data_IF_882754411652
#
_entry.id   IF_882754411652
#
_cell.length_a   1.000
_cell.length_b   1.000
_cell.length_c   1.000
_cell.angle_alpha   90.00
_cell.angle_beta   90.00
_cell.angle_gamma   90.00
#
_symmetry.space_group_name_H-M   'P 1'
#
loop_
_entity.id
_entity.type
_entity.pdbx_description
1 polymer ?
#
# COMPACT_ATOMS: atom_id res chain seq x y z
N UNK A 1 -17.94 15.94 -2.57
CA UNK A 1 -16.63 14.89 -1.58
C UNK A 1 -15.57 15.87 -0.99
N UNK A 2 -15.26 15.76 0.40
CA UNK A 2 -14.35 16.43 1.14
C UNK A 2 -12.91 15.42 0.71
N UNK A 3 -11.74 16.16 0.92
CA UNK A 3 -10.41 15.39 0.83
C UNK A 3 -10.48 14.46 1.42
N UNK A 4 -10.50 14.02 2.47
CA UNK A 4 -10.44 12.55 3.18
C UNK A 4 -10.98 11.60 2.24
N UNK A 5 -12.50 11.85 2.16
CA UNK A 5 -13.26 10.79 1.06
C UNK A 5 -12.58 10.65 -0.30
N UNK A 6 -12.17 11.76 -0.74
CA UNK A 6 -11.82 12.06 -2.21
C UNK A 6 -10.04 10.90 -1.95
N UNK A 7 -9.44 11.13 -1.04
CA UNK A 7 -8.13 10.41 -1.01
C UNK A 7 -8.21 8.94 -0.60
N UNK A 8 -9.25 8.79 0.17
CA UNK A 8 -9.98 6.97 0.55
C UNK A 8 -10.47 6.37 -0.79
N UNK A 9 -11.43 7.02 -1.83
CA UNK A 9 -11.72 6.91 -3.10
C UNK A 9 -10.75 6.70 -3.58
N UNK A 10 -9.41 7.64 -4.30
CA UNK A 10 -8.52 7.31 -4.89
C UNK A 10 -7.42 6.06 -4.67
N UNK A 11 -7.09 5.87 -3.02
CA UNK A 11 -6.79 4.72 -3.20
C UNK A 11 -7.01 3.54 -3.16
N UNK A 12 -8.57 3.12 -2.71
CA UNK A 12 -9.31 2.73 -3.27
C UNK A 12 -9.32 2.31 -4.63
N UNK A 13 -9.40 3.27 -6.01
CA UNK A 13 -9.82 2.60 -6.89
C UNK A 13 -8.39 2.62 -7.64
N UNK A 14 -6.87 3.24 -7.61
CA UNK A 14 -5.67 2.44 -7.71
C UNK A 14 -5.93 1.02 -7.52
N UNK A 15 -5.72 0.12 -6.40
CA UNK A 15 -5.73 -1.02 -5.48
C UNK A 15 -6.47 -2.03 -6.75
N UNK A 16 -7.59 -1.61 -6.93
CA UNK A 16 -8.90 -1.99 -7.57
C UNK A 16 -8.53 -2.43 -9.06
N UNK A 17 -7.95 -1.41 -9.79
CA UNK A 17 -7.15 -1.52 -10.76
C UNK A 17 -6.14 -2.69 -11.04
N UNK A 18 -5.46 -2.58 -10.01
CA UNK A 18 -4.35 -3.29 -9.61
C UNK A 18 -4.58 -4.78 -9.51
N UNK A 19 -6.07 -5.06 -9.29
CA UNK A 19 -6.54 -6.32 -9.44
C UNK A 19 -7.09 -6.67 -7.46
N UNK A 20 -7.12 -5.90 -7.06
CA UNK A 20 -7.99 -6.01 -5.49
C UNK A 20 -9.34 -5.67 -5.74
N UNK A 21 -10.01 -6.84 -4.80
CA UNK A 21 -11.37 -7.00 -4.99
C UNK A 21 -11.88 -6.39 -3.71
N UNK A 22 -13.38 -5.35 -3.79
CA UNK A 22 -14.03 -4.99 -2.67
C UNK A 22 -14.23 -5.91 -1.45
N UNK A 23 -14.48 -5.55 -0.02
CA UNK A 23 -14.89 -6.55 0.49
C UNK A 23 -16.08 -6.41 0.98
N UNK A 24 -17.39 -7.26 0.59
CA UNK A 24 -18.58 -7.26 0.91
C UNK A 24 -19.25 -7.36 2.53
N UNK A 25 -19.79 -6.62 2.75
CA UNK A 25 -20.09 -6.77 4.50
C UNK A 25 -21.02 -7.87 4.14
N UNK A 26 -21.11 -8.62 5.55
CA UNK A 26 -21.70 -9.83 5.76
C UNK A 26 -22.98 -9.23 6.51
N UNK A 27 -23.21 -8.17 7.44
CA UNK A 27 -23.86 -7.92 8.09
C UNK A 27 -23.53 -8.43 9.62
N UNK A 28 -22.74 -8.92 10.11
CA UNK A 28 -22.29 -8.67 11.33
C UNK A 28 -20.72 -8.97 11.95
N UNK A 29 -19.74 -9.10 11.06
CA UNK A 29 -18.76 -8.67 11.40
C UNK A 29 -17.52 -8.05 10.44
N UNK A 30 -18.47 -7.49 9.39
CA UNK A 30 -18.56 -6.41 8.26
C UNK A 30 -19.92 -6.38 8.05
N UNK A 31 -19.95 -4.84 8.45
CA UNK A 31 -21.30 -4.28 8.65
C UNK A 31 -21.42 -2.54 8.17
N UNK A 32 -22.28 -2.39 7.41
CA UNK A 32 -22.31 -1.13 6.50
C UNK A 32 -23.22 0.07 7.91
N UNK A 33 -22.60 1.07 8.71
CA UNK A 33 -22.73 1.82 9.77
C UNK A 33 -23.11 2.92 9.21
N UNK A 34 -23.34 4.26 9.90
CA UNK A 34 -23.55 5.52 9.81
C UNK A 34 -22.61 5.78 9.27
N UNK A 35 -21.16 5.93 9.45
CA UNK A 35 -20.21 6.15 9.06
C UNK A 35 -19.23 5.70 7.52
N UNK A 36 -20.06 4.58 7.36
CA UNK A 36 -19.76 3.50 6.27
C UNK A 36 -19.32 2.39 6.81
N UNK A 37 -18.52 1.38 5.76
CA UNK A 37 -18.42 0.37 6.08
C UNK A 37 -17.40 0.48 7.35
N UNK A 38 -17.88 -0.98 8.49
CA UNK A 38 -17.52 -1.02 9.66
C UNK A 38 -16.78 -2.41 10.05
N UNK A 39 -15.80 -3.23 10.78
CA UNK A 39 -15.40 -3.91 10.82
C UNK A 39 -15.41 -3.87 12.70
N UNK A 40 -15.71 -5.57 12.61
CA UNK A 40 -16.00 -5.79 14.28
C UNK A 40 -14.59 -5.96 14.60
N UNK A 41 -13.86 -5.17 16.12
CA UNK A 41 -12.88 -5.83 16.84
C UNK A 41 -12.96 -6.39 18.07
N UNK A 42 -12.26 -6.88 18.78
CA UNK A 42 -12.03 -7.31 19.94
C UNK A 42 -12.80 -6.43 20.70
N UNK A 43 -12.19 -5.41 21.03
CA UNK A 43 -12.70 -3.96 21.87
C UNK A 43 -13.79 -3.29 21.77
N UNK A 44 -14.14 -2.44 20.13
CA UNK A 44 -14.84 -1.81 19.53
C UNK A 44 -14.82 -2.25 18.24
N UNK A 45 -16.07 -1.21 17.50
CA UNK A 45 -16.06 -1.85 16.35
C UNK A 45 -15.29 -0.66 15.69
N UNK A 46 -14.11 -0.67 14.20
CA UNK A 46 -13.82 0.31 13.42
C UNK A 46 -14.69 1.22 11.72
N UNK A 47 -14.23 2.15 12.04
CA UNK A 47 -14.65 2.35 10.51
C UNK A 47 -13.58 1.96 9.66
N UNK A 48 -13.80 1.04 8.71
CA UNK A 48 -12.95 0.42 7.39
C UNK A 48 -12.90 1.82 5.95
N UNK A 49 -11.57 2.73 6.52
CA UNK A 49 -11.40 3.62 5.23
C UNK A 49 -11.77 3.50 3.99
N UNK A 50 -10.70 1.91 3.58
CA UNK A 50 -10.92 1.18 2.87
C UNK A 50 -10.34 -0.38 2.79
N UNK A 51 -10.87 -1.14 2.70
CA UNK A 51 -11.21 -2.58 3.31
C UNK A 51 -11.29 -3.30 1.91
N UNK A 52 -9.98 -4.17 1.21
CA UNK A 52 -10.01 -5.04 0.03
C UNK A 52 -9.37 -5.92 -0.15
N UNK A 53 -9.55 -7.11 -0.13
CA UNK A 53 -9.01 -8.60 -0.45
C UNK A 53 -8.16 -8.33 -1.32
N UNK A 54 -6.58 -9.03 -1.52
CA UNK A 54 -5.35 -8.87 -2.35
C UNK A 54 -6.07 -9.98 -3.37
N UNK A 55 -5.36 -9.80 -5.09
CA UNK A 55 -5.66 -10.50 -5.91
C UNK A 55 -5.52 -12.12 -5.90
N UNK A 56 -4.46 -12.79 -4.74
CA UNK A 56 -4.33 -13.72 -4.69
C UNK A 56 -4.37 -13.91 -3.37
N UNK A 57 -4.68 -14.99 -2.86
CA UNK A 57 -4.67 -15.82 -1.65
C UNK A 57 -3.85 -16.99 -1.32
N UNK A 58 -3.10 -16.89 -0.18
CA UNK A 58 -1.92 -17.95 0.48
C UNK A 58 -2.57 -19.11 0.82
N UNK A 59 -2.37 -20.41 -0.31
CA UNK A 59 -3.50 -21.64 0.04
C UNK A 59 -2.85 -21.93 1.24
N UNK A 60 -3.61 -23.06 1.98
CA UNK A 60 -3.44 -23.39 3.82
C UNK A 60 -3.36 -22.72 4.74
N UNK A 61 -3.85 -21.39 4.45
CA UNK A 61 -3.89 -20.18 5.55
C UNK A 61 -4.99 -19.91 5.58
N UNK A 62 -5.59 -18.46 6.67
CA UNK A 62 -7.22 -17.74 6.99
C UNK A 62 -6.83 -16.84 5.13
N UNK A 63 -7.64 -16.34 4.76
CA UNK A 63 -7.47 -15.73 3.79
C UNK A 63 -7.29 -13.87 4.37
N UNK A 64 -6.45 -13.17 3.49
CA UNK A 64 -6.22 -12.20 4.00
C UNK A 64 -6.76 -10.91 3.26
N UNK A 65 -7.25 -9.93 4.20
CA UNK A 65 -7.61 -8.96 3.96
C UNK A 65 -6.77 -7.60 4.07
N UNK A 66 -6.77 -6.50 3.30
CA UNK A 66 -5.93 -5.33 3.71
C UNK A 66 -7.23 -4.27 3.60
N UNK A 67 -6.69 -3.89 5.18
CA UNK A 67 -7.61 -2.92 5.49
C UNK A 67 -6.56 -1.50 5.55
N UNK A 68 -6.61 -0.35 5.35
CA UNK A 68 -6.07 0.81 4.73
C UNK A 68 -6.56 1.86 5.65
N UNK A 69 -6.11 2.60 6.35
CA UNK A 69 -5.98 3.96 6.82
C UNK A 69 -5.87 4.89 6.67
N UNK A 70 -6.69 5.87 6.21
CA UNK A 70 -6.44 7.36 5.23
C UNK A 70 -6.32 8.12 5.98
N UNK A 71 -5.53 9.15 6.32
CA UNK A 71 -5.08 10.28 6.34
C UNK A 71 -4.68 11.37 5.69
N UNK A 72 -5.59 12.62 5.75
CA UNK A 72 -5.05 13.57 4.45
C UNK A 72 -4.86 14.85 4.93
N UNK A 73 -4.04 14.74 6.21
CA UNK A 73 -3.37 15.30 6.97
C UNK A 73 -1.76 16.51 5.95
N UNK A 74 -1.96 17.48 6.24
CA UNK A 74 -1.34 17.97 5.66
C UNK A 74 0.28 18.34 6.46
N UNK A 75 0.16 17.51 7.12
CA UNK A 75 1.46 17.39 7.75
C UNK A 75 2.41 15.73 8.17
N UNK A 76 3.05 15.45 7.61
CA UNK A 76 3.89 13.73 7.88
C UNK A 76 3.12 13.27 9.32
N UNK A 77 3.05 11.90 8.69
CA UNK A 77 2.24 11.58 9.85
C UNK A 77 3.12 11.13 10.91
N UNK A 78 3.34 10.66 12.45
CA UNK A 78 4.05 10.65 13.56
C UNK A 78 3.78 9.27 13.83
N UNK A 79 4.72 9.36 14.99
CA UNK A 79 4.83 7.43 15.18
C UNK A 79 3.34 6.93 16.07
N UNK A 80 2.75 8.14 16.57
CA UNK A 80 1.42 7.93 17.47
C UNK A 80 0.50 7.23 16.30
N UNK A 81 0.24 7.86 14.95
CA UNK A 81 -0.86 7.34 14.18
C UNK A 81 -0.14 5.75 14.17
N UNK A 82 0.84 5.11 13.70
CA UNK A 82 1.17 4.32 13.36
C UNK A 82 1.27 3.59 14.52
N UNK A 83 1.17 3.57 15.62
CA UNK A 83 0.86 2.48 17.09
C UNK A 83 -0.40 2.73 17.14
N UNK A 84 -1.51 3.29 17.12
CA UNK A 84 -2.58 3.24 17.10
C UNK A 84 -2.87 2.51 15.40
N UNK A 85 -2.72 2.20 14.52
CA UNK A 85 -2.78 1.17 13.22
C UNK A 85 -2.02 -0.11 13.91
N UNK A 86 -0.94 -0.34 14.41
CA UNK A 86 -0.87 -1.35 15.33
C UNK A 86 -1.80 -2.30 16.02
N UNK A 87 -2.21 -1.52 17.03
CA UNK A 87 -3.20 -1.50 18.25
C UNK A 87 -4.59 -2.03 17.55
N UNK A 88 -5.30 -1.65 16.31
CA UNK A 88 -6.16 -2.05 15.45
C UNK A 88 -5.77 -2.79 14.81
N UNK A 89 -4.70 -3.10 14.51
CA UNK A 89 -4.55 -4.76 13.38
C UNK A 89 -4.61 -6.02 14.57
N UNK A 90 -4.44 -5.64 15.78
CA UNK A 90 -4.31 -6.24 17.03
C UNK A 90 -5.40 -6.65 17.23
N UNK A 91 -6.54 -5.60 17.48
CA UNK A 91 -7.94 -5.86 17.69
C UNK A 91 -8.69 -6.64 16.91
N UNK A 92 -8.35 -6.50 15.56
CA UNK A 92 -9.34 -7.04 14.48
C UNK A 92 -8.98 -8.61 13.78
N UNK A 93 -8.11 -8.73 14.53
CA UNK A 93 -7.23 -10.30 14.34
C UNK A 93 -7.27 -11.21 15.71
N UNK A 94 -7.51 -10.40 16.50
CA UNK A 94 -7.42 -11.42 17.75
C UNK A 94 -8.81 -11.56 18.51
N UNK A 95 -10.23 -11.47 17.81
CA UNK A 95 -11.11 -11.49 17.60
C UNK A 95 -11.74 -13.26 17.42
N UNK A 96 -12.27 -13.97 17.65
CA UNK A 96 -13.09 -15.51 17.99
C UNK A 96 -14.59 -15.45 18.60
N UNK A 97 -15.22 -14.61 17.97
CA UNK A 97 -16.60 -14.62 18.71
C UNK A 97 -16.69 -16.42 18.23
N UNK A 98 -16.67 -17.02 19.63
CA UNK A 98 -17.57 -18.35 19.78
C UNK A 98 -18.29 -17.58 21.01
N UNK A 99 -19.27 -18.11 20.61
CA UNK A 99 -20.76 -17.55 21.25
C UNK A 99 -20.76 -18.75 22.78
N UNK A 100 -21.29 -18.32 24.18
CA UNK A 100 -21.34 -19.11 25.08
C UNK A 100 -22.70 -20.12 24.11
N UNK A 101 -23.44 -20.29 23.52
CA UNK A 101 -24.71 -21.28 23.14
C UNK A 101 -23.80 -22.22 21.92
N UNK A 102 -22.97 -21.92 21.34
CA UNK A 102 -21.69 -22.44 20.27
C UNK A 102 -20.81 -23.28 21.16
N UNK A 103 -20.22 -22.74 22.41
CA UNK A 103 -19.53 -23.64 23.49
C UNK A 103 -20.08 -24.43 23.81
N UNK A 104 -21.44 -24.35 24.24
CA UNK A 104 -22.18 -25.11 25.32
C UNK A 104 -22.62 -26.18 24.38
N UNK A 105 -22.78 -25.99 22.90
CA UNK A 105 -23.72 -27.30 22.42
C UNK A 105 -22.47 -28.14 21.82
N UNK A 106 -21.10 -27.54 21.50
CA UNK A 106 -20.25 -28.52 21.27
C UNK A 106 -19.71 -29.26 22.30
N UNK A 107 -20.28 -29.38 23.41
CA UNK A 107 -20.26 -30.25 24.76
C UNK A 107 -21.10 -31.33 24.19
N UNK A 108 -21.71 -31.36 23.61
CA UNK A 108 -23.16 -32.32 23.26
C UNK A 108 -22.07 -33.57 22.62
N UNK A 109 -22.03 -34.94 23.11
CA UNK A 109 -21.21 -36.46 22.30
C UNK A 109 -22.12 -36.58 21.14
N UNK A 110 -23.14 -36.25 21.21
CA UNK A 110 -24.20 -37.15 19.97
C UNK A 110 -24.32 -35.83 18.77
N UNK A 111 -23.53 -35.03 18.22
CA UNK A 111 -23.88 -33.89 17.62
C UNK A 111 -23.50 -34.21 16.14
N UNK A 112 -24.61 -33.48 15.56
CA UNK A 112 -24.42 -32.93 14.06
C UNK A 112 -24.18 -31.42 14.16
N UNK A 113 -22.96 -31.33 14.10
CA UNK A 113 -22.95 -29.55 14.55
C UNK A 113 -22.43 -28.99 13.04
N UNK A 114 -23.21 -28.52 12.80
CA UNK A 114 -22.45 -27.58 11.00
C UNK A 114 -21.66 -27.12 11.39
N UNK A 115 -20.09 -26.84 11.40
CA UNK A 115 -19.10 -26.02 11.44
C UNK A 115 -19.61 -24.69 11.32
N UNK A 116 -18.92 -23.65 12.19
CA UNK A 116 -18.92 -21.67 12.30
C UNK A 116 -18.99 -21.95 10.64
N UNK A 117 -20.23 -21.41 9.93
CA UNK A 117 -20.22 -20.68 8.67
C UNK A 117 -20.04 -19.36 8.41
N UNK A 118 -18.55 -19.29 8.55
CA UNK A 118 -18.03 -18.18 8.69
C UNK A 118 -16.39 -18.05 8.59
N UNK A 119 -16.24 -17.37 7.16
CA UNK A 119 -14.62 -17.62 6.63
C UNK A 119 -13.65 -16.79 7.80
N UNK A 120 -12.52 -17.16 8.17
CA UNK A 120 -11.64 -16.46 8.82
C UNK A 120 -10.85 -15.64 8.14
N UNK A 121 -10.38 -14.10 8.48
CA UNK A 121 -10.08 -13.78 7.71
C UNK A 121 -8.93 -12.95 8.82
N UNK A 122 -7.10 -13.22 8.19
CA UNK A 122 -6.44 -11.82 8.67
C UNK A 122 -6.62 -10.76 8.40
N UNK A 123 -6.34 -9.82 8.93
CA UNK A 123 -6.39 -8.74 8.56
C UNK A 123 -4.71 -7.69 8.63
N UNK A 124 -4.37 -8.08 7.36
CA UNK A 124 -3.50 -6.71 7.39
C UNK A 124 -3.53 -5.18 7.38
N UNK A 125 -3.12 -3.78 8.27
CA UNK A 125 -3.63 -2.92 8.18
C UNK A 125 -2.10 -1.95 7.31
N UNK A 126 -2.46 -1.17 6.57
CA UNK A 126 -1.58 -0.38 5.96
C UNK A 126 -1.91 1.43 6.77
N UNK A 127 -1.31 1.85 6.00
CA UNK A 127 -1.56 3.67 6.55
C UNK A 127 -1.78 4.39 4.73
N UNK A 128 -2.14 4.96 4.36
CA UNK A 128 -2.19 5.83 3.30
C UNK A 128 -1.82 7.16 3.83
N UNK A 129 -0.79 8.48 3.62
CA UNK A 129 -0.37 9.44 3.95
C UNK A 129 -0.52 10.30 2.97
N UNK A 130 -1.32 11.47 3.08
CA UNK A 130 -1.22 12.74 1.61
C UNK A 130 0.29 13.44 1.90
N UNK A 131 0.75 13.63 3.15
CA UNK A 131 1.82 13.77 2.90
C UNK A 131 2.83 13.47 3.29
N UNK A 132 2.91 12.35 3.67
CA UNK A 132 3.94 11.11 3.56
C UNK A 132 4.16 10.96 5.22
N UNK A 133 5.59 10.18 5.84
CA UNK A 133 5.39 10.17 7.36
C UNK A 133 7.03 10.57 7.70
N UNK A 134 6.47 10.83 8.85
CA UNK A 134 8.20 11.00 10.00
C UNK A 134 9.34 9.85 9.60
N UNK A 135 10.41 9.96 10.08
CA UNK A 135 11.70 8.74 9.85
C UNK A 135 11.04 8.12 10.95
N UNK A 136 10.69 8.60 12.26
CA UNK A 136 10.19 7.37 13.24
C UNK A 136 9.08 7.14 13.43
N UNK A 137 8.23 7.03 12.54
CA UNK A 137 6.79 6.63 12.37
C UNK A 137 7.41 5.38 10.95
N UNK A 138 8.08 5.92 9.94
CA UNK A 138 8.71 4.85 9.74
C UNK A 138 9.84 3.27 9.82
N UNK A 139 10.24 3.53 10.57
CA UNK A 139 11.40 3.03 11.61
C UNK A 139 10.57 1.84 11.69
N UNK A 140 9.25 2.66 13.05
CA UNK A 140 8.41 2.00 13.32
C UNK A 140 7.44 0.58 12.55
N UNK A 141 6.95 1.81 11.26
CA UNK A 141 6.12 0.71 10.55
C UNK A 141 7.09 -0.44 9.90
N UNK A 142 8.30 -0.37 9.69
CA UNK A 142 9.15 -1.39 9.14
C UNK A 142 9.73 -2.50 10.34
N UNK A 143 9.69 -2.33 11.43
CA UNK A 143 9.67 -3.29 12.43
C UNK A 143 8.44 -4.06 12.64
N UNK A 144 6.95 -3.50 12.30
CA UNK A 144 6.03 -4.34 12.90
C UNK A 144 5.30 -4.38 11.19
N UNK A 145 5.79 -4.28 10.54
CA UNK A 145 5.65 -4.69 8.74
C UNK A 145 4.61 -4.53 8.62
N UNK A 146 3.79 -2.86 8.96
CA UNK A 146 2.93 -1.99 8.64
C UNK A 146 3.64 -1.41 7.08
N UNK A 147 2.38 -1.97 6.21
CA UNK A 147 2.96 -0.93 4.95
C UNK A 147 2.50 0.28 4.97
N UNK A 148 3.11 1.42 4.16
CA UNK A 148 3.21 2.74 4.61
C UNK A 148 2.83 3.22 2.48
N UNK A 149 1.92 3.65 2.43
CA UNK A 149 1.13 4.14 1.41
C UNK A 149 1.70 5.71 0.98
N UNK A 150 2.25 6.26 0.06
CA UNK A 150 2.67 7.97 -0.09
C UNK A 150 2.93 7.99 -1.84
N UNK A 151 2.55 9.12 -2.45
CA UNK A 151 2.45 9.11 -3.53
C UNK A 151 3.16 10.17 -4.04
N UNK A 152 4.02 10.97 -2.67
CA UNK A 152 4.25 12.51 -2.70
C UNK A 152 5.31 12.82 -3.93
N UNK A 153 6.49 11.63 -4.43
CA UNK A 153 7.04 11.97 -5.56
C UNK A 153 7.29 11.43 -6.55
N UNK A 154 5.86 10.82 -6.67
CA UNK A 154 5.29 10.43 -7.86
C UNK A 154 4.63 11.69 -9.21
N UNK A 155 4.86 11.69 -10.63
CA UNK A 155 4.75 12.78 -11.43
C UNK A 155 2.93 13.00 -11.20
N UNK A 156 1.93 12.08 -10.66
CA UNK A 156 0.77 12.35 -10.90
C UNK A 156 0.18 12.89 -9.54
N UNK A 157 0.78 13.16 -8.80
CA UNK A 157 0.46 13.57 -7.39
C UNK A 157 0.04 15.13 -7.48
N UNK A 158 1.05 15.90 -8.00
CA UNK A 158 0.84 17.27 -8.04
C UNK A 158 -1.36 17.57 -8.79
N UNK A 159 -0.91 16.47 -10.03
CA UNK A 159 -2.59 16.62 -10.42
C UNK A 159 -3.70 16.57 -9.38
N UNK A 160 -3.84 15.31 -8.83
CA UNK A 160 -4.45 14.99 -7.92
C UNK A 160 -4.71 15.70 -6.69
N UNK A 161 -3.51 16.54 -5.89
CA UNK A 161 -3.92 17.09 -5.17
C UNK A 161 -4.86 18.74 -5.57
N UNK A 162 -4.54 18.96 -6.88
CA UNK A 162 -4.89 20.27 -7.48
C UNK A 162 -6.52 19.72 -7.39
N UNK A 163 -6.68 18.37 -7.65
CA UNK A 163 -8.51 17.51 -7.91
C UNK A 163 -9.09 18.13 -6.95
N UNK A 164 -8.43 18.02 -5.78
CA UNK A 164 -8.89 18.04 -4.46
C UNK A 164 -8.83 19.22 -3.73
N UNK A 165 -8.51 20.14 -4.69
CA UNK A 165 -8.18 21.45 -4.18
C UNK A 165 -7.65 22.23 -3.23
N UNK A 166 -6.01 21.06 -3.12
CA UNK A 166 -4.84 21.93 -2.59
C UNK A 166 -3.87 22.49 -3.96
N UNK A 167 -3.91 23.55 -3.70
CA UNK A 167 -2.86 24.63 -4.33
C UNK A 167 -1.29 24.60 -4.43
N UNK A 168 -0.58 23.82 -5.14
CA UNK A 168 0.68 23.43 -5.14
C UNK A 168 1.86 23.69 -3.73
N UNK A 169 1.07 22.52 -3.36
CA UNK A 169 2.10 22.42 -1.94
C UNK A 169 2.65 23.53 -0.87
N UNK A 170 1.83 24.52 -1.51
CA UNK A 170 1.80 25.75 -0.70
C UNK A 170 0.56 25.37 0.26
N UNK A 171 0.31 24.58 1.15
CA UNK A 171 -0.86 24.00 2.15
C UNK A 171 -1.34 25.34 2.59
N UNK A 172 -1.62 26.63 2.66
CA UNK A 172 -2.51 27.64 2.63
C UNK A 172 -3.21 28.21 1.94
N UNK A 173 -3.23 28.21 1.06
CA UNK A 173 -4.26 28.73 -0.44
C UNK A 173 -5.99 28.05 0.12
N UNK A 174 -6.98 29.06 0.21
CA UNK A 174 -8.53 28.89 0.53
C UNK A 174 -9.00 27.61 -0.27
N UNK A 175 -9.85 27.36 0.14
CA UNK A 175 -10.51 26.33 -0.74
C UNK A 175 -11.44 27.12 -2.23
N UNK A 176 -10.90 26.91 -3.48
CA UNK A 176 -11.75 27.03 -4.13
C UNK A 176 -13.16 26.21 -4.31
N UNK A 177 -14.43 26.95 -4.15
CA UNK A 177 -16.04 26.39 -4.32
C UNK A 177 -15.72 25.98 -5.88
N UNK A 178 -15.60 24.17 -6.07
CA UNK A 178 -16.27 23.69 -7.16
C UNK A 178 -17.08 22.87 -7.10
N UNK A 179 -18.52 23.09 -8.44
CA UNK A 179 -19.55 22.07 -8.07
C UNK A 179 -18.92 20.28 -7.53
N UNK A 180 -19.84 20.24 -7.16
CA UNK A 180 -19.25 18.57 -6.37
C UNK A 180 -19.57 17.61 -7.33
N UNK A 181 -20.43 17.78 -8.25
CA UNK A 181 -20.48 15.90 -9.02
C UNK A 181 -19.43 16.28 -9.84
N UNK A 182 -19.27 17.03 -11.27
CA UNK A 182 -17.82 17.25 -11.74
C UNK A 182 -17.09 16.91 -11.48
N UNK A 183 -16.62 17.33 -10.03
CA UNK A 183 -15.15 17.46 -9.38
C UNK A 183 -14.84 15.24 -8.88
N UNK A 184 -16.21 14.75 -9.00
CA UNK A 184 -15.68 12.91 -8.59
C UNK A 184 -15.96 12.33 -9.56
N UNK A 185 -16.55 12.85 -10.69
CA UNK A 185 -16.24 11.67 -11.73
C UNK A 185 -14.95 12.27 -12.37
N UNK A 186 -14.76 13.59 -12.72
CA UNK A 186 -13.61 14.19 -12.67
C UNK A 186 -11.87 13.00 -11.95
N UNK A 187 -12.38 13.11 -10.74
CA UNK A 187 -11.49 12.70 -9.64
C UNK A 187 -11.44 10.95 -9.84
N UNK A 188 -12.84 9.80 -10.55
CA UNK A 188 -12.57 8.72 -10.48
C UNK A 188 -11.84 8.85 -12.04
N UNK A 189 -12.11 9.49 -12.65
CA UNK A 189 -11.16 9.45 -13.96
C UNK A 189 -9.87 9.48 -13.79
N UNK A 190 -9.39 10.46 -12.85
CA UNK A 190 -8.05 10.30 -12.62
C UNK A 190 -7.44 9.81 -11.85
N UNK A 191 -7.85 8.71 -10.93
CA UNK A 191 -7.89 7.37 -10.06
C UNK A 191 -7.71 6.61 -11.18
N UNK A 192 -8.68 6.06 -12.08
CA UNK A 192 -8.79 5.15 -12.75
C UNK A 192 -7.32 5.03 -14.11
N UNK A 193 -7.15 6.40 -14.77
CA UNK A 193 -6.31 6.24 -15.47
C UNK A 193 -4.95 6.48 -14.89
N UNK A 194 -4.95 6.42 -13.60
CA UNK A 194 -3.80 6.31 -12.12
C UNK A 194 -3.53 4.89 -12.13
N UNK A 195 -4.63 4.31 -11.75
CA UNK A 195 -4.80 2.90 -11.53
C UNK A 195 -4.18 2.02 -12.80
N UNK A 196 -4.64 2.45 -13.98
CA UNK A 196 -4.18 1.23 -15.27
C UNK A 196 -2.79 1.68 -15.68
N UNK A 197 -2.06 2.21 -15.33
CA UNK A 197 -0.86 2.18 -14.85
C UNK A 197 0.14 1.97 -13.54
N UNK A 198 -0.85 1.51 -12.25
CA UNK A 198 -0.16 0.88 -10.97
C UNK A 198 -0.04 -0.44 -11.40
N UNK A 199 1.44 -0.75 -10.24
CA UNK A 199 1.26 -1.68 -10.01
C UNK A 199 1.53 -1.98 -8.44
N UNK A 200 2.23 -2.77 -7.80
CA UNK A 200 2.57 -2.99 -6.18
C UNK A 200 3.51 -4.49 -6.23
N UNK A 201 4.61 -3.91 -6.14
CA UNK A 201 5.68 -5.02 -5.42
C UNK A 201 5.42 -5.54 -4.31
N UNK A 202 5.78 -6.51 -3.72
CA UNK A 202 6.03 -6.91 -2.56
C UNK A 202 7.38 -7.32 -2.36
N UNK A 203 8.33 -6.60 -1.35
CA UNK A 203 9.86 -6.75 -1.50
C UNK A 203 9.83 -8.36 -0.53
N UNK A 204 10.83 -8.76 -0.38
CA UNK A 204 11.51 -9.95 0.71
C UNK A 204 10.86 -9.20 1.89
N UNK A 205 11.07 -8.16 2.32
CA UNK A 205 11.25 -7.67 3.78
C UNK A 205 9.57 -7.77 4.14
N UNK A 206 8.37 -7.79 3.25
CA UNK A 206 6.82 -7.64 2.79
C UNK A 206 6.56 -6.28 3.31
N UNK A 207 7.21 -5.17 2.32
CA UNK A 207 7.00 -3.76 2.38
C UNK A 207 6.21 -4.07 0.88
N UNK A 208 5.53 -2.96 0.64
CA UNK A 208 4.55 -2.86 -0.55
C UNK A 208 5.15 -1.70 -1.14
N UNK A 209 5.65 -1.71 -2.24
CA UNK A 209 6.42 -0.64 -3.15
C UNK A 209 5.15 -0.29 -4.58
N UNK A 210 4.39 0.72 -4.79
CA UNK A 210 3.75 1.12 -5.68
C UNK A 210 4.63 1.99 -6.88
N UNK A 211 4.66 0.72 -8.48
CA UNK A 211 5.08 1.38 -9.29
C UNK A 211 4.19 1.88 -10.23
N UNK A 212 4.56 2.58 -10.99
CA UNK A 212 4.28 4.02 -11.96
C UNK A 212 4.29 3.75 -12.98
N UNK A 213 4.11 3.03 -13.74
CA UNK A 213 4.09 2.81 -15.18
C UNK A 213 4.39 4.28 -16.06
N UNK A 214 6.02 4.79 -16.65
CA UNK A 214 5.53 5.80 -17.33
C UNK A 214 6.03 5.62 -18.77
N UNK A 215 6.11 4.60 -19.29
CA UNK A 215 6.35 4.27 -20.93
C UNK A 215 4.85 3.99 -21.33
N UNK A 216 5.15 4.17 -22.54
CA UNK A 216 3.27 4.33 -23.57
C UNK A 216 3.49 2.76 -23.89
N UNK A 217 2.24 2.03 -23.28
CA UNK A 217 1.59 0.86 -23.52
C UNK A 217 1.28 -0.09 -22.21
N UNK A 218 1.22 -1.10 -22.40
CA UNK A 218 0.72 -1.59 -21.06
C UNK A 218 1.44 -2.54 -20.23
N UNK A 219 1.22 -2.13 -18.92
CA UNK A 219 2.15 -2.66 -17.94
C UNK A 219 3.14 -4.13 -17.80
N UNK A 220 4.21 -4.31 -18.60
CA UNK A 220 4.52 -5.71 -18.64
C UNK A 220 5.96 -5.95 -17.96
N UNK A 221 6.51 -6.56 -17.04
CA UNK A 221 7.91 -7.17 -16.44
C UNK A 221 8.10 -8.26 -16.96
N UNK A 222 9.87 -8.09 -17.14
CA UNK A 222 10.29 -8.95 -17.05
C UNK A 222 10.78 -9.94 -16.23
N UNK A 223 11.78 -10.69 -16.44
CA UNK A 223 12.11 -11.83 -15.45
C UNK A 223 13.08 -10.98 -14.41
N UNK A 224 13.79 -9.87 -15.43
CA UNK A 224 15.00 -9.79 -14.78
C UNK A 224 14.32 -7.51 -14.75
N UNK A 225 15.17 -6.81 -13.81
CA UNK A 225 15.06 -5.82 -13.22
C UNK A 225 16.50 -4.97 -13.04
N UNK A 226 16.15 -3.81 -13.37
CA UNK A 226 17.68 -3.18 -12.65
C UNK A 226 16.95 -1.79 -12.40
N UNK A 227 17.75 -1.41 -11.15
CA UNK A 227 17.26 -0.22 -10.35
C UNK A 227 18.13 1.00 -10.50
N UNK A 228 17.39 2.43 -10.52
CA UNK A 228 18.20 3.84 -10.91
C UNK A 228 17.67 4.63 -10.33
N UNK A 229 18.58 5.17 -9.52
CA UNK A 229 18.24 6.35 -8.29
C UNK A 229 19.38 7.65 -8.74
N UNK A 230 19.15 8.61 -9.17
CA UNK A 230 19.64 9.95 -9.09
C UNK A 230 19.72 11.23 -7.62
N UNK A 231 18.81 11.09 -7.28
CA UNK A 231 18.36 12.03 -6.38
C UNK A 231 17.43 11.97 -5.24
N UNK A 232 17.78 11.75 -3.72
CA UNK A 232 16.86 11.19 -2.82
C UNK A 232 15.34 12.64 -3.07
N UNK A 233 15.15 13.57 -3.51
CA UNK A 233 14.11 14.05 -3.93
C UNK A 233 13.21 13.69 -5.47
N UNK A 234 13.95 12.79 -6.02
CA UNK A 234 12.90 12.33 -6.90
C UNK A 234 12.55 10.46 -7.17
N UNK A 235 11.78 9.99 -7.63
CA UNK A 235 11.37 8.91 -7.63
C UNK A 235 12.79 8.50 -8.03
N UNK A 236 12.63 6.52 -7.55
CA UNK A 236 13.66 6.15 -7.71
C UNK A 236 13.19 5.13 -9.20
N UNK A 237 13.98 4.81 -10.13
CA UNK A 237 13.60 3.77 -11.72
C UNK A 237 13.78 2.92 -11.76
N UNK A 238 12.33 1.90 -11.95
CA UNK A 238 12.76 0.36 -12.31
C UNK A 238 12.64 0.11 -13.39
N UNK A 239 14.02 -0.53 -14.43
CA UNK A 239 13.62 -0.71 -15.53
C UNK A 239 13.77 -1.88 -15.35
N UNK A 240 12.77 -2.68 -16.53
CA UNK A 240 12.16 -4.04 -16.55
C UNK A 240 11.91 -4.15 -18.33
N UNK A 241 12.84 -4.82 -18.33
CA UNK A 241 12.95 -4.57 -20.53
C UNK A 241 13.02 -3.63 -20.86
N UNK A 242 12.08 -3.28 -22.19
CA UNK A 242 11.47 -1.98 -22.01
C UNK A 242 10.77 -0.61 -21.70
N UNK A 243 10.02 -1.44 -20.63
CA UNK A 243 9.37 -0.74 -19.75
C UNK A 243 10.08 -0.12 -18.54
N UNK A 244 9.81 1.43 -18.11
CA UNK A 244 10.25 1.78 -16.86
C UNK A 244 9.14 2.43 -15.89
N UNK A 245 9.68 2.12 -14.67
CA UNK A 245 8.29 2.59 -13.43
C UNK A 245 9.42 3.30 -12.44
N UNK A 246 8.06 4.40 -11.88
CA UNK A 246 8.34 5.45 -10.92
C UNK A 246 7.75 4.71 -9.83
N UNK A 247 8.85 4.89 -8.46
CA UNK A 247 8.70 4.50 -7.45
C UNK A 247 8.79 5.19 -6.04
N UNK A 248 8.24 5.05 -4.62
CA UNK A 248 8.85 6.11 -4.11
C UNK A 248 9.50 4.95 -2.44
N UNK A 249 10.40 5.22 -2.03
CA UNK A 249 10.89 4.22 -1.23
C UNK A 249 10.80 5.43 0.59
N UNK A 250 10.63 4.90 1.46
CA UNK A 250 10.54 5.57 3.03
C UNK A 250 11.92 6.03 2.63
N UNK A 251 12.18 7.35 3.23
CA UNK A 251 13.34 8.15 4.23
C UNK A 251 14.06 7.49 5.23
N UNK A 252 13.62 6.50 6.05
CA UNK A 252 14.04 6.08 6.82
C UNK A 252 15.30 5.07 6.12
N UNK A 253 15.16 4.27 5.18
CA UNK A 253 15.17 3.32 4.19
C UNK A 253 16.97 4.41 3.64
N UNK A 254 16.02 5.72 3.07
CA UNK A 254 17.14 6.25 2.46
C UNK A 254 18.10 7.08 3.48
N UNK A 255 17.99 6.91 4.86
CA UNK A 255 18.78 7.86 5.78
C UNK A 255 19.55 6.62 6.54
N UNK A 256 18.99 5.63 6.47
CA UNK A 256 20.37 4.30 7.00
C UNK A 256 21.13 4.15 5.76
N UNK A 257 20.90 4.86 4.64
CA UNK A 257 21.96 4.68 3.52
C UNK A 257 22.92 5.92 3.40
N UNK A 258 22.44 7.30 3.68
CA UNK A 258 23.20 8.14 3.31
C UNK A 258 23.75 8.94 4.92
N UNK A 259 23.58 8.11 5.90
CA UNK A 259 24.33 8.75 7.39
C UNK A 259 25.10 7.43 7.10
N UNK A 260 25.44 6.70 6.95
CA UNK A 260 26.75 5.56 6.79
C UNK A 260 27.90 6.28 5.50
N UNK A 261 27.32 7.38 4.83
CA UNK A 261 28.06 7.66 3.75
C UNK A 261 28.91 8.99 4.22
N UNK A 262 30.56 8.86 4.25
CA UNK A 262 31.21 10.22 4.25
C UNK A 262 31.33 10.56 3.02
N UNK A 263 31.31 10.05 2.29
CA UNK A 263 31.62 10.60 0.56
C UNK A 263 30.68 10.02 -0.53
N UNK A 264 30.34 10.47 -1.73
CA UNK A 264 29.77 10.57 -2.96
C UNK A 264 29.73 9.37 -2.92
N UNK A 265 30.90 8.76 -2.75
CA UNK A 265 31.58 7.01 -3.68
C UNK A 265 30.81 5.93 -2.51
N UNK A 266 31.21 6.35 -1.21
CA UNK A 266 30.20 5.54 0.24
C UNK A 266 28.39 5.49 -0.33
N UNK A 267 28.29 6.58 -0.68
CA UNK A 267 26.49 6.67 -0.95
C UNK A 267 26.13 6.26 -2.08
N UNK A 268 26.98 5.72 -3.27
CA UNK A 268 26.59 5.06 -4.25
C UNK A 268 27.34 3.30 -3.73
N UNK A 269 28.08 3.06 -2.66
CA UNK A 269 28.20 1.83 -2.58
C UNK A 269 27.01 1.10 -1.67
N UNK A 270 26.73 2.16 -0.59
CA UNK A 270 25.82 1.83 0.22
C UNK A 270 23.99 1.55 -0.57
N UNK A 271 23.96 2.47 -1.39
CA UNK A 271 22.86 2.04 -2.53
C UNK A 271 23.20 0.69 -2.68
N UNK A 272 24.20 0.43 -3.59
CA UNK A 272 23.98 -0.80 -4.48
C UNK A 272 23.88 -1.99 -3.09
N UNK A 273 24.42 -1.89 -2.03
CA UNK A 273 24.43 -3.36 -1.28
C UNK A 273 22.64 -3.29 -1.00
N UNK A 274 22.49 -2.26 -0.48
CA UNK A 274 20.91 -1.85 -0.16
C UNK A 274 20.00 -2.18 -1.53
N UNK A 275 19.98 -2.39 -2.84
CA UNK A 275 19.46 -3.03 -3.97
C UNK A 275 20.07 -4.35 -3.73
N UNK A 276 20.70 -5.12 -3.54
CA UNK A 276 21.06 -6.77 -3.38
C UNK A 276 20.04 -7.28 -2.39
N UNK A 277 20.19 -6.44 -1.20
CA UNK A 277 19.50 -6.98 0.28
C UNK A 277 17.98 -6.84 0.01
N UNK A 278 17.11 -5.69 0.32
CA UNK A 278 16.35 -5.24 0.13
C UNK A 278 15.22 -5.48 -0.90
N UNK A 279 15.88 -5.68 -2.48
CA UNK A 279 15.39 -5.47 -3.50
C UNK A 279 15.77 -6.19 -4.63
N UNK A 280 16.02 -7.69 -4.06
CA UNK A 280 16.77 -8.31 -4.77
C UNK A 280 15.57 -9.04 -5.35
N UNK A 281 14.92 -9.68 -4.73
CA UNK A 281 13.33 -10.21 -5.43
C UNK A 281 12.23 -9.45 -5.16
N UNK A 282 11.31 -9.45 -6.03
CA UNK A 282 9.89 -9.18 -5.56
C UNK A 282 8.83 -9.69 -6.28
N UNK A 283 7.50 -10.04 -5.38
CA UNK A 283 6.25 -10.38 -6.03
C UNK A 283 5.53 -9.09 -6.90
N UNK A 284 5.52 -9.00 -7.97
CA UNK A 284 4.36 -7.76 -8.04
C UNK A 284 2.86 -8.68 -8.80
N UNK A 285 1.98 -7.79 -8.21
CA UNK A 285 0.53 -7.62 -8.98
C UNK A 285 0.23 -6.37 -9.73
N UNK A 286 -0.24 -6.78 -11.01
CA UNK A 286 -0.85 -6.06 -11.65
C UNK A 286 -1.79 -6.35 -12.42
N UNK A 287 -2.02 -5.79 -13.23
CA UNK A 287 -3.23 -6.57 -13.97
C UNK A 287 -2.92 -6.19 -15.47
N UNK A 288 -3.13 -7.58 -16.47
CA UNK A 288 -2.98 -7.39 -17.76
C UNK A 288 -4.22 -7.79 -18.71
N UNK A 289 -4.53 -7.29 -19.56
CA UNK A 289 -5.80 -7.66 -20.02
C UNK A 289 -6.97 -7.64 -19.38
N UNK A 290 -6.60 -6.61 -17.89
CA UNK A 290 -7.99 -6.55 -17.37
C UNK A 290 -8.20 -7.77 -16.23
N UNK A 291 -7.77 -8.81 -16.35
CA UNK A 291 -7.07 -9.88 -15.64
C UNK A 291 -6.04 -9.47 -14.63
N UNK A 292 -6.21 -9.79 -13.37
CA UNK A 292 -5.33 -9.49 -11.98
C UNK A 292 -4.08 -10.54 -12.61
N UNK A 293 -2.61 -10.04 -12.56
CA UNK A 293 -1.61 -11.06 -12.90
C UNK A 293 -0.66 -10.87 -11.53
N UNK A 294 0.08 -12.16 -11.21
CA UNK A 294 1.03 -11.68 -10.19
C UNK A 294 2.43 -12.51 -11.06
N UNK A 295 3.53 -11.75 -10.71
CA UNK A 295 4.88 -12.18 -11.09
C UNK A 295 6.27 -12.12 -10.10
N UNK A 296 6.83 -13.10 -10.34
CA UNK A 296 8.07 -12.90 -9.69
C UNK A 296 9.55 -12.23 -10.52
N UNK A 297 9.82 -11.21 -9.85
CA UNK A 297 10.56 -10.44 -10.54
C UNK A 297 12.35 -11.20 -9.71
N UNK A 298 13.25 -10.33 -10.41
CA UNK A 298 14.85 -10.29 -9.46
C UNK A 298 15.51 -9.56 -10.18
N UNK A 299 16.29 -8.83 -9.33
CA UNK A 299 17.54 -8.11 -9.97
C UNK A 299 18.29 -8.43 -10.75
N UNK A 300 18.73 -7.88 -12.00
CA UNK A 300 19.69 -8.35 -12.98
C UNK A 300 21.48 -8.28 -11.75
N UNK A 301 21.78 -9.41 -11.72
CA UNK A 301 23.09 -9.61 -11.11
C UNK A 301 24.09 -9.25 -12.01
N UNK A 302 23.65 -9.08 -13.04
CA UNK A 302 25.37 -8.82 -14.11
C UNK A 302 25.15 -7.52 -14.11
N UNK A 303 24.22 -6.58 -14.04
CA UNK A 303 24.24 -5.03 -14.08
C UNK A 303 24.81 -4.10 -12.49
N UNK A 304 24.39 -5.52 -11.51
CA UNK A 304 24.38 -4.82 -10.31
C UNK A 304 26.21 -5.59 -10.31
N UNK A 305 26.71 -6.04 -10.34
CA UNK A 305 27.95 -6.24 -10.27
C UNK A 305 29.18 -6.02 -11.08
N UNK A 306 28.09 -5.41 -12.28
CA UNK A 306 29.19 -4.53 -13.38
C UNK A 306 28.82 -2.51 -12.50
N UNK A 307 28.23 -2.87 -11.92
CA UNK A 307 27.58 -1.52 -11.10
C UNK A 307 28.57 -1.10 -9.97
N UNK A 308 28.67 -2.59 -9.43
CA UNK A 308 29.96 -2.68 -7.97
C UNK A 308 31.20 -2.36 -8.55
N UNK A 309 31.50 -3.11 -10.01
CA UNK A 309 32.94 -2.83 -10.81
C UNK A 309 33.65 -1.69 -10.80
N UNK A 310 32.03 -0.82 -11.38
CA UNK A 310 32.71 0.42 -11.97
C UNK A 310 32.76 1.47 -10.44
N UNK A 311 32.37 1.35 -9.04
CA UNK A 311 32.64 1.66 -8.14
C UNK A 311 34.15 1.36 -7.07
N UNK A 312 34.89 0.42 -8.10
CA UNK A 312 36.25 0.08 -7.50
C UNK A 312 37.41 1.00 -8.09
#
# INVERSE_FOLDING_TARGET
>A
MGPGKAFELFVKRILIHIGFSEVVSDGLYIYDGAPGQMIQGLGEAHNADVLLEPPVQTPFYSKTRLLIECKDYRKKISLNVVRSALGLREDINNFNIVDMAELATRRRQNRRANPPVFDRYSYQVAIAALAGFTTQAQEFAATYRIPLIEFNKLPFWSAFCQAIGYDNFNFNSRRVNFDMIDTENQLLELADRIGQRMAVAITNSGQMLFLYHVTDGRINFNEYYSLHWVDPQKPWILRSGHEEYLFQLPESILKEWLNKSTDELEMKREAINCKANLLSNMVVYYTEHGQPVIKMISIDRFQLEDAIKRLR
#
